data_IF_204026264120
#
_entry.id   IF_204026264120
#
_cell.length_a   1.000
_cell.length_b   1.000
_cell.length_c   1.000
_cell.angle_alpha   90.00
_cell.angle_beta   90.00
_cell.angle_gamma   90.00
#
_symmetry.space_group_name_H-M   'P 1'
#
loop_
_entity.id
_entity.type
_entity.pdbx_description
1 polymer ?
#
# COMPACT_ATOMS: atom_id res chain seq x y z
N UNK A 1 43.45 -24.76 69.14
CA UNK A 1 42.53 -25.70 68.76
C UNK A 1 41.88 -25.04 67.38
N UNK A 2 42.08 -25.37 66.18
CA UNK A 2 41.77 -25.37 65.09
C UNK A 2 40.02 -25.71 64.64
N UNK A 3 39.12 -25.68 64.32
CA UNK A 3 38.29 -26.36 63.61
C UNK A 3 37.53 -25.34 62.84
N UNK A 4 38.08 -25.94 61.33
CA UNK A 4 37.25 -25.48 60.16
C UNK A 4 36.31 -25.97 59.95
N UNK A 5 35.08 -25.63 59.16
CA UNK A 5 34.26 -25.94 58.52
C UNK A 5 33.65 -25.50 57.44
N UNK A 6 33.93 -25.32 56.13
CA UNK A 6 32.96 -24.30 55.08
C UNK A 6 31.79 -25.06 54.74
N UNK A 7 31.49 -23.84 54.16
CA UNK A 7 29.81 -23.92 53.60
C UNK A 7 28.50 -23.89 53.81
N UNK A 8 27.81 -22.73 54.26
CA UNK A 8 26.41 -22.77 53.44
C UNK A 8 26.30 -21.69 52.53
N UNK A 9 26.65 -22.21 50.98
CA UNK A 9 25.67 -22.18 49.93
C UNK A 9 24.51 -20.46 49.59
N UNK A 10 25.61 -19.56 48.58
CA UNK A 10 24.91 -18.56 47.90
C UNK A 10 23.61 -19.35 47.08
N UNK A 11 22.57 -18.52 47.65
CA UNK A 11 21.82 -18.70 47.14
C UNK A 11 21.81 -17.91 45.60
N UNK A 12 22.30 -17.98 44.48
CA UNK A 12 22.07 -17.26 43.30
C UNK A 12 20.40 -17.66 42.74
N UNK A 13 20.12 -16.62 42.99
CA UNK A 13 18.44 -16.78 42.42
C UNK A 13 18.87 -16.43 40.97
N UNK A 14 18.61 -17.77 40.19
CA UNK A 14 18.73 -17.73 38.88
C UNK A 14 17.10 -17.51 38.50
N UNK A 15 16.78 -16.25 38.83
CA UNK A 15 15.59 -15.27 37.99
C UNK A 15 15.76 -16.12 36.42
N UNK A 16 14.54 -16.86 36.80
CA UNK A 16 14.21 -18.29 35.36
C UNK A 16 14.30 -16.29 34.18
N UNK A 17 14.74 -15.98 33.26
CA UNK A 17 14.80 -14.52 32.66
C UNK A 17 13.40 -15.83 31.07
N UNK A 18 12.36 -15.62 31.11
CA UNK A 18 11.28 -16.21 30.46
C UNK A 18 11.23 -15.26 29.29
N UNK A 19 12.09 -15.81 28.27
CA UNK A 19 12.05 -14.78 27.02
C UNK A 19 10.90 -14.27 26.45
N UNK A 20 10.43 -12.50 27.07
CA UNK A 20 9.44 -11.68 26.79
C UNK A 20 9.42 -11.95 25.23
N UNK A 21 8.36 -12.35 24.74
CA UNK A 21 8.20 -12.10 23.05
C UNK A 21 7.59 -10.39 23.36
N UNK A 22 8.41 -9.60 22.36
CA UNK A 22 8.85 -8.23 22.27
C UNK A 22 7.81 -8.09 20.86
N UNK A 23 7.03 -7.11 21.15
CA UNK A 23 6.23 -6.52 19.75
C UNK A 23 7.18 -6.11 19.03
N UNK A 24 6.68 -6.08 17.97
CA UNK A 24 7.92 -5.29 16.81
C UNK A 24 7.66 -3.98 16.92
N UNK A 25 9.03 -3.63 16.97
CA UNK A 25 9.85 -1.66 17.14
C UNK A 25 9.69 -1.10 15.71
N UNK A 26 9.54 -0.13 15.96
CA UNK A 26 9.62 0.86 14.97
C UNK A 26 10.10 0.42 13.39
N UNK A 27 10.97 -0.07 13.52
CA UNK A 27 11.62 -0.58 12.27
C UNK A 27 11.47 -1.82 11.55
N UNK A 28 10.61 -2.57 12.28
CA UNK A 28 10.30 -3.79 12.37
C UNK A 28 8.59 -3.38 11.64
N UNK A 29 7.80 -2.82 12.12
CA UNK A 29 6.77 -2.02 11.61
C UNK A 29 6.70 -1.58 10.46
N UNK A 30 7.91 -0.65 9.97
CA UNK A 30 7.79 -0.41 8.96
C UNK A 30 8.12 -1.41 7.69
N UNK A 31 9.06 -2.22 8.03
CA UNK A 31 9.32 -3.35 7.19
C UNK A 31 7.65 -4.24 6.98
N UNK A 32 7.33 -4.89 7.75
CA UNK A 32 6.13 -5.45 7.68
C UNK A 32 5.06 -4.49 7.03
N UNK A 33 4.77 -3.23 7.11
CA UNK A 33 4.14 -2.13 6.62
C UNK A 33 4.18 -2.08 4.64
N UNK A 34 5.83 -2.30 4.11
CA UNK A 34 6.07 -2.38 3.42
C UNK A 34 6.01 -3.68 2.54
N UNK A 35 6.02 -4.82 3.11
CA UNK A 35 5.69 -6.31 2.65
C UNK A 35 4.58 -5.97 2.17
N UNK A 36 3.66 -5.55 2.41
CA UNK A 36 2.09 -5.23 2.11
C UNK A 36 1.92 -4.14 1.30
N UNK A 37 2.71 -3.21 1.39
CA UNK A 37 1.88 -1.98 0.19
C UNK A 37 3.16 -2.31 -0.77
N UNK A 38 3.76 -3.04 -0.96
CA UNK A 38 4.28 -3.12 -2.33
C UNK A 38 3.73 -3.96 -3.04
N UNK A 39 3.01 -5.01 -2.88
CA UNK A 39 2.16 -5.64 -3.53
C UNK A 39 0.76 -4.95 -3.62
N UNK A 40 0.51 -3.94 -2.69
CA UNK A 40 -1.03 -2.36 -3.15
C UNK A 40 -0.37 -1.62 -4.66
N UNK A 41 1.04 -1.93 -4.50
CA UNK A 41 1.62 -0.39 -5.47
C UNK A 41 1.44 -1.69 -6.36
N UNK A 42 1.63 -1.92 -7.20
CA UNK A 42 1.92 -3.15 -8.08
C UNK A 42 0.48 -3.30 -8.64
N UNK A 43 -0.60 -3.71 -7.63
CA UNK A 43 -2.06 -3.62 -8.21
C UNK A 43 -2.72 -1.62 -9.05
N UNK A 44 -1.96 -1.07 -8.31
CA UNK A 44 -2.63 0.21 -7.94
C UNK A 44 -1.97 1.02 -9.38
N UNK A 45 -0.67 0.41 -9.90
CA UNK A 45 0.16 0.78 -10.99
C UNK A 45 -1.05 0.28 -12.49
N UNK A 46 -1.23 -0.81 -12.18
CA UNK A 46 -2.55 -1.02 -13.37
C UNK A 46 -3.59 -0.18 -13.83
N UNK A 47 -3.74 0.63 -12.84
CA UNK A 47 -5.14 1.72 -12.64
C UNK A 47 -4.54 2.76 -13.48
N UNK A 48 -3.40 3.39 -13.15
CA UNK A 48 -2.68 4.24 -13.90
C UNK A 48 -2.29 4.41 -15.16
N UNK A 49 -1.69 3.11 -16.07
CA UNK A 49 -1.53 2.32 -16.92
C UNK A 49 -2.61 2.05 -18.01
N UNK A 50 -4.29 1.87 -17.20
CA UNK A 50 -5.69 2.06 -17.88
C UNK A 50 -5.76 3.47 -18.17
N UNK A 51 -5.13 4.19 -17.19
CA UNK A 51 -6.02 5.80 -17.28
C UNK A 51 -4.70 6.30 -18.38
N UNK A 52 -3.77 6.28 -18.21
CA UNK A 52 -2.79 6.65 -19.15
C UNK A 52 -3.38 5.97 -20.72
N UNK A 53 -3.33 4.76 -20.83
CA UNK A 53 -3.88 4.40 -22.24
C UNK A 53 -5.48 4.92 -23.13
N UNK A 54 -6.03 4.70 -21.74
CA UNK A 54 -7.61 5.81 -22.01
C UNK A 54 -7.50 7.02 -22.58
N UNK A 55 -6.64 8.20 -22.10
CA UNK A 55 -5.90 9.31 -22.51
C UNK A 55 -5.67 9.41 -24.12
N UNK A 56 -4.46 8.08 -23.99
CA UNK A 56 -3.98 8.07 -25.02
C UNK A 56 -4.88 8.44 -26.50
N UNK A 57 -5.89 7.12 -26.24
CA UNK A 57 -6.61 6.59 -27.00
C UNK A 57 -8.25 7.44 -27.11
N UNK A 58 -8.49 8.28 -26.07
CA UNK A 58 -10.15 8.78 -26.15
C UNK A 58 -9.98 10.45 -25.83
N UNK A 59 -8.60 10.78 -25.68
CA UNK A 59 -8.38 12.31 -25.30
C UNK A 59 -8.93 13.32 -25.88
N UNK A 60 -8.95 12.69 -28.07
CA UNK A 60 -9.30 13.87 -28.75
C UNK A 60 -10.91 13.30 -29.39
N UNK A 61 -11.26 12.30 -28.70
CA UNK A 61 -12.44 12.09 -29.13
C UNK A 61 -13.80 13.40 -29.39
N UNK A 62 -14.40 13.70 -30.73
CA UNK A 62 -15.02 14.56 -31.21
C UNK A 62 -13.97 16.44 -32.02
N UNK A 63 -12.63 15.55 -31.88
CA UNK A 63 -11.66 16.51 -32.21
C UNK A 63 -11.47 16.19 -33.43
N UNK A 64 -11.54 17.20 -34.84
CA UNK A 64 -11.14 16.73 -35.87
C UNK A 64 -9.86 16.30 -36.46
N UNK A 65 -9.35 15.20 -37.13
CA UNK A 65 -7.98 14.80 -37.00
C UNK A 65 -7.00 15.89 -37.84
N UNK A 66 -7.74 16.48 -38.55
CA UNK A 66 -6.73 17.79 -39.44
C UNK A 66 -6.57 18.69 -38.09
N UNK A 67 -6.98 19.09 -36.81
CA UNK A 67 -6.89 19.96 -36.39
C UNK A 67 -5.30 20.03 -35.72
N UNK A 68 -4.47 18.62 -35.40
CA UNK A 68 -3.66 18.54 -34.76
C UNK A 68 -2.63 17.89 -36.04
N UNK A 69 -1.60 18.23 -36.15
CA UNK A 69 -0.38 17.12 -36.66
C UNK A 69 0.07 16.24 -35.36
N UNK A 70 0.50 14.87 -36.12
CA UNK A 70 0.64 13.84 -35.44
C UNK A 70 1.72 14.50 -34.28
N UNK A 71 2.72 15.16 -34.45
CA UNK A 71 3.62 15.69 -33.39
C UNK A 71 3.15 16.62 -32.54
N UNK A 72 2.12 17.22 -32.49
CA UNK A 72 1.06 17.98 -31.98
C UNK A 72 0.58 17.24 -31.01
N UNK A 73 -0.60 16.33 -31.60
CA UNK A 73 -1.19 15.28 -30.88
C UNK A 73 -0.27 14.40 -29.77
N UNK A 74 0.73 14.10 -30.66
CA UNK A 74 1.82 13.35 -29.55
C UNK A 74 2.40 14.14 -28.44
N UNK A 75 2.34 15.19 -28.14
CA UNK A 75 2.89 16.20 -27.78
C UNK A 75 1.89 16.58 -26.51
N UNK A 76 0.44 16.62 -26.62
CA UNK A 76 -0.25 16.69 -25.90
C UNK A 76 -0.58 15.44 -25.35
N UNK A 77 -1.04 14.71 -25.39
CA UNK A 77 -0.78 13.31 -24.97
C UNK A 77 -0.11 13.07 -23.79
N UNK A 78 0.95 13.12 -24.43
CA UNK A 78 2.25 12.79 -23.46
C UNK A 78 2.21 13.73 -22.14
N UNK A 79 1.87 15.24 -23.04
CA UNK A 79 1.93 16.42 -21.22
C UNK A 79 0.79 15.61 -20.50
N UNK A 80 -0.55 15.13 -20.99
CA UNK A 80 -1.11 14.27 -19.91
C UNK A 80 -0.73 13.05 -19.61
N UNK A 81 -0.09 12.48 -19.83
CA UNK A 81 0.33 11.51 -19.50
C UNK A 81 1.30 11.35 -18.69
N UNK A 82 2.26 12.31 -18.88
CA UNK A 82 2.99 12.88 -17.54
C UNK A 82 2.56 13.32 -16.28
N UNK A 83 1.57 13.85 -16.12
CA UNK A 83 0.78 14.50 -15.18
C UNK A 83 0.22 13.33 -14.31
N UNK A 84 -0.14 12.05 -15.43
CA UNK A 84 -1.23 10.85 -15.01
C UNK A 84 0.47 9.97 -13.79
N UNK A 85 1.07 9.95 -14.79
CA UNK A 85 2.72 9.38 -13.51
C UNK A 85 2.90 9.94 -12.80
N UNK A 86 2.40 11.82 -12.34
CA UNK A 86 3.11 12.08 -11.44
C UNK A 86 1.87 12.06 -10.47
N UNK A 87 0.84 11.68 -10.65
CA UNK A 87 -0.49 11.00 -9.94
C UNK A 87 -0.15 9.95 -9.02
N UNK A 88 -0.07 9.11 -10.15
CA UNK A 88 0.54 7.85 -10.05
C UNK A 88 1.63 7.72 -8.69
N UNK A 89 3.10 8.66 -8.64
CA UNK A 89 3.89 8.32 -7.67
C UNK A 89 3.35 9.54 -6.24
N UNK A 90 2.72 10.15 -6.63
CA UNK A 90 1.76 11.12 -5.51
C UNK A 90 0.90 9.85 -4.89
N UNK A 91 0.24 8.97 -5.17
CA UNK A 91 -0.34 8.03 -4.87
C UNK A 91 0.55 6.61 -4.23
N UNK A 92 1.53 6.36 -4.47
CA UNK A 92 2.54 5.32 -4.29
C UNK A 92 2.92 5.88 -2.52
N UNK A 93 3.12 6.91 -2.32
CA UNK A 93 3.44 7.49 -0.94
C UNK A 93 2.36 7.21 -0.16
N UNK A 94 1.04 7.20 -0.57
CA UNK A 94 0.05 6.97 -0.01
C UNK A 94 -0.73 5.92 0.39
N UNK A 95 -0.08 4.81 -0.28
CA UNK A 95 -0.30 3.56 -0.26
C UNK A 95 0.54 2.99 1.34
N UNK A 96 1.95 3.28 1.72
CA UNK A 96 2.44 2.74 2.58
C UNK A 96 2.00 3.08 3.96
N UNK A 97 1.45 4.45 3.81
CA UNK A 97 0.99 5.37 5.14
C UNK A 97 0.20 4.64 5.85
N UNK A 98 -0.99 4.19 4.24
CA UNK A 98 -2.45 3.80 4.97
C UNK A 98 -2.12 2.59 5.29
N UNK A 99 -1.40 1.73 4.61
CA UNK A 99 -0.91 0.41 5.07
C UNK A 99 -0.23 0.37 6.74
N UNK A 100 0.74 1.02 6.99
CA UNK A 100 0.72 1.31 8.32
C UNK A 100 -0.07 1.52 9.61
N UNK A 101 -1.02 2.61 9.46
CA UNK A 101 -2.47 2.98 9.86
C UNK A 101 -3.38 2.05 10.18
N UNK A 102 -3.17 1.19 9.21
CA UNK A 102 -4.07 0.06 9.18
C UNK A 102 -3.85 -1.00 10.17
N UNK A 103 -2.50 -1.61 9.94
CA UNK A 103 -1.88 -2.16 10.80
C UNK A 103 -1.89 -1.78 12.28
N UNK A 104 -1.12 -0.92 12.58
CA UNK A 104 -0.31 -0.68 13.79
C UNK A 104 -1.15 0.71 14.71
N UNK A 105 -2.29 1.15 13.90
CA UNK A 105 -2.93 2.67 14.97
C UNK A 105 -4.34 2.38 14.43
N UNK A 106 -5.22 1.69 13.71
CA UNK A 106 -6.33 1.47 13.26
C UNK A 106 -6.95 0.35 14.62
N UNK A 107 -7.67 0.13 14.91
CA UNK A 107 -8.33 -1.09 15.92
C UNK A 107 -9.26 -2.09 15.14
N UNK A 108 -8.78 -3.14 15.23
CA UNK A 108 -7.96 -3.76 16.54
C UNK A 108 -6.27 -3.72 16.06
N UNK A 109 -5.09 -2.86 16.57
CA UNK A 109 -4.27 -2.52 16.75
C UNK A 109 -2.85 -4.08 17.02
N UNK A 110 -2.31 -4.04 15.66
CA UNK A 110 -0.91 -4.91 16.38
C UNK A 110 0.04 -4.24 16.93
N UNK A 111 -0.26 -4.10 18.00
CA UNK A 111 1.03 -3.11 18.85
C UNK A 111 0.70 -4.00 20.22
N UNK A 112 1.83 -3.72 21.00
CA UNK A 112 1.56 -4.13 22.18
C UNK A 112 2.10 -5.57 22.63
N UNK A 113 2.25 -5.68 23.66
CA UNK A 113 3.29 -7.47 24.71
C UNK A 113 2.25 -8.60 23.68
N UNK A 114 2.77 -9.53 24.04
CA UNK A 114 2.71 -10.74 23.63
C UNK A 114 2.56 -11.66 24.28
N UNK A 115 3.14 -11.45 25.22
CA UNK A 115 3.27 -12.53 26.41
C UNK A 115 1.78 -12.98 27.11
N UNK A 116 0.74 -12.58 27.05
CA UNK A 116 -0.24 -12.94 27.60
C UNK A 116 -1.52 -12.95 27.05
N UNK A 117 -1.89 -13.92 26.25
CA UNK A 117 -1.30 -15.03 26.36
C UNK A 117 -0.14 -15.44 26.06
N UNK A 118 1.10 -16.51 26.59
CA UNK A 118 2.17 -16.97 25.34
C UNK A 118 1.77 -17.91 24.56
N UNK A 119 1.70 -17.69 23.43
CA UNK A 119 1.82 -19.18 22.19
C UNK A 119 2.80 -19.29 22.10
N UNK A 120 4.27 -18.25 22.01
CA UNK A 120 5.26 -18.64 20.56
C UNK A 120 6.14 -18.17 21.80
N UNK A 121 7.80 -18.35 21.11
CA UNK A 121 9.16 -18.27 22.25
C UNK A 121 9.46 -17.15 20.65
N UNK A 122 9.99 -15.93 21.16
CA UNK A 122 10.85 -15.33 20.85
C UNK A 122 12.13 -15.77 20.25
N UNK A 123 12.38 -15.98 18.98
CA UNK A 123 13.04 -16.97 18.24
C UNK A 123 15.30 -15.59 18.80
N UNK A 124 16.04 -16.73 18.95
CA UNK A 124 16.85 -15.42 19.26
C UNK A 124 17.29 -14.62 18.00
N UNK A 125 17.92 -13.38 18.71
CA UNK A 125 18.32 -12.15 17.94
C UNK A 125 19.01 -13.10 16.27
N UNK A 126 18.53 -12.50 15.16
CA UNK A 126 19.38 -13.60 14.33
C UNK A 126 18.52 -14.43 13.45
N UNK A 127 17.52 -14.91 14.27
CA UNK A 127 17.00 -16.38 13.91
C UNK A 127 15.33 -15.43 13.73
N UNK A 128 15.25 -16.05 12.26
CA UNK A 128 13.90 -16.23 11.52
C UNK A 128 12.74 -17.12 12.62
N UNK A 129 11.60 -15.75 12.74
CA UNK A 129 10.05 -16.77 13.31
C UNK A 129 9.74 -17.83 12.02
N UNK A 130 8.92 -18.96 12.45
CA UNK A 130 8.64 -19.55 11.56
C UNK A 130 7.45 -19.63 11.18
N UNK A 131 6.37 -20.56 10.06
CA UNK A 131 5.45 -20.99 9.77
C UNK A 131 4.22 -21.50 10.90
N UNK A 132 5.14 -22.71 11.83
CA UNK A 132 4.18 -22.67 12.81
C UNK A 132 4.28 -21.75 13.64
N UNK A 133 5.12 -20.66 14.05
CA UNK A 133 4.84 -19.30 15.13
C UNK A 133 3.63 -18.63 14.77
N UNK A 134 3.61 -18.67 13.40
CA UNK A 134 2.31 -17.67 12.26
C UNK A 134 1.20 -18.56 12.74
N UNK A 135 1.20 -19.57 12.73
CA UNK A 135 -0.46 -20.45 13.07
C UNK A 135 -0.15 -20.86 14.50
N UNK A 136 0.28 -20.47 15.26
CA UNK A 136 0.20 -20.91 16.90
C UNK A 136 -0.45 -19.92 17.55
N UNK A 137 -0.31 -18.74 16.30
CA UNK A 137 -0.73 -17.37 17.41
C UNK A 137 -3.08 -17.63 17.24
N UNK A 138 -3.34 -16.96 18.03
CA UNK A 138 -4.63 -17.02 17.92
C UNK A 138 -5.29 -15.36 18.39
N UNK A 139 -4.42 -14.56 18.64
CA UNK A 139 -4.66 -13.51 19.63
C UNK A 139 -4.00 -12.21 19.08
N UNK A 140 -4.87 -10.72 19.01
CA UNK A 140 -3.83 -9.90 18.64
C UNK A 140 -2.80 -8.99 19.31
N UNK A 141 -1.63 -9.24 18.74
CA UNK A 141 -0.46 -8.71 19.46
C UNK A 141 0.61 -8.17 18.32
N UNK A 142 1.22 -6.95 19.00
CA UNK A 142 2.35 -6.24 18.15
C UNK A 142 3.57 -7.27 17.52
N UNK A 143 3.44 -8.64 17.53
CA UNK A 143 4.68 -9.27 16.82
C UNK A 143 4.91 -9.95 15.31
N UNK A 144 5.48 -9.99 14.22
CA UNK A 144 5.29 -10.17 13.32
C UNK A 144 4.00 -12.26 13.13
N UNK A 145 4.49 -12.93 13.90
CA UNK A 145 3.41 -13.85 13.85
C UNK A 145 2.33 -13.63 14.33
N UNK A 146 1.72 -12.66 14.89
CA UNK A 146 0.76 -12.45 15.12
C UNK A 146 -0.26 -11.31 13.52
N UNK A 147 0.42 -11.12 13.28
CA UNK A 147 0.59 -10.20 12.18
C UNK A 147 0.11 -11.53 10.38
N UNK A 148 1.09 -12.23 10.47
CA UNK A 148 0.86 -13.13 9.96
C UNK A 148 -0.09 -14.13 9.90
N UNK A 149 -1.10 -14.05 10.91
CA UNK A 149 -1.66 -14.83 11.44
C UNK A 149 -3.09 -14.23 10.92
N UNK A 150 -3.24 -13.42 11.28
CA UNK A 150 -4.22 -12.24 11.14
C UNK A 150 -4.15 -11.54 9.85
N UNK A 151 -3.57 -12.06 9.04
CA UNK A 151 -3.23 -11.47 7.41
C UNK A 151 -4.46 -11.21 6.58
N UNK A 152 -5.12 -12.39 6.93
CA UNK A 152 -6.80 -12.19 5.99
C UNK A 152 -7.74 -11.01 6.75
N UNK A 153 -7.71 -10.81 7.65
CA UNK A 153 -8.17 -9.46 7.90
C UNK A 153 -7.78 -8.60 7.92
N UNK A 154 -6.55 -8.34 8.04
CA UNK A 154 -5.58 -7.25 8.06
C UNK A 154 -5.22 -6.67 6.45
N UNK A 155 -5.85 -7.55 5.72
CA UNK A 155 -5.91 -7.16 4.38
C UNK A 155 -7.15 -6.65 3.38
N UNK A 156 -8.22 -7.10 4.21
CA UNK A 156 -9.65 -6.65 4.38
C UNK A 156 -9.14 -5.26 4.55
N UNK A 157 -9.15 -5.01 5.54
CA UNK A 157 -8.88 -3.35 6.09
C UNK A 157 -8.32 -2.55 4.99
N UNK A 158 -7.35 -3.29 4.41
CA UNK A 158 -6.05 -2.06 3.51
C UNK A 158 -6.95 -2.17 2.84
N UNK A 159 -7.80 -3.09 1.79
CA UNK A 159 -8.32 -2.96 0.98
C UNK A 159 -9.42 -2.29 0.74
N UNK A 160 -10.15 -2.00 2.27
CA UNK A 160 -10.97 -1.17 2.16
C UNK A 160 -10.96 0.20 2.13
N UNK A 161 -9.51 0.62 2.88
CA UNK A 161 -9.32 1.84 3.17
C UNK A 161 -9.01 2.38 1.66
N UNK A 162 -7.46 1.79 1.50
CA UNK A 162 -7.40 2.07 -0.36
C UNK A 162 -8.25 2.26 -1.63
N UNK A 163 -9.08 1.31 -1.55
CA UNK A 163 -10.28 1.39 -2.09
C UNK A 163 -11.11 2.89 -2.11
N UNK A 164 -11.39 3.09 -0.79
CA UNK A 164 -12.43 4.67 -1.04
C UNK A 164 -11.12 5.77 -0.78
N UNK A 165 -10.01 5.45 -0.73
CA UNK A 165 -8.93 6.41 -1.01
C UNK A 165 -8.72 6.72 -2.67
N UNK A 166 -8.90 5.41 -3.16
CA UNK A 166 -8.47 5.55 -4.50
C UNK A 166 -9.49 6.26 -5.73
N UNK A 167 -10.76 5.56 -5.19
CA UNK A 167 -12.21 6.51 -5.38
C UNK A 167 -12.67 7.43 -5.58
N UNK A 168 -12.07 8.25 -4.27
CA UNK A 168 -12.40 9.60 -4.08
C UNK A 168 -11.43 10.17 -4.82
N UNK A 169 -10.24 9.99 -4.99
CA UNK A 169 -9.08 10.47 -6.39
C UNK A 169 -9.87 11.03 -7.48
N UNK A 170 -10.57 9.94 -8.00
CA UNK A 170 -10.89 9.70 -9.58
C UNK A 170 -12.53 10.08 -9.38
N UNK A 171 -12.89 10.40 -8.63
CA UNK A 171 -14.82 10.97 -8.83
C UNK A 171 -14.77 12.57 -8.84
N UNK A 172 -15.50 12.22 -10.37
CA UNK A 172 -15.57 13.18 -11.09
C UNK A 172 -14.23 14.71 -11.36
N UNK A 173 -14.39 15.82 -11.77
CA UNK A 173 -13.96 17.00 -12.02
C UNK A 173 -13.73 17.73 -10.91
N UNK A 174 -13.98 17.37 -9.68
CA UNK A 174 -13.61 17.41 -8.38
C UNK A 174 -12.41 16.83 -7.52
N UNK A 175 -11.76 15.72 -8.29
CA UNK A 175 -10.97 14.69 -8.25
C UNK A 175 -9.75 15.24 -7.60
N UNK A 176 -9.19 14.72 -6.90
CA UNK A 176 -7.42 15.01 -6.67
C UNK A 176 -6.43 14.80 -8.02
N UNK A 177 -6.96 13.77 -8.47
CA UNK A 177 -6.35 13.44 -9.82
C UNK A 177 -6.66 14.86 -11.35
N UNK A 178 -7.95 15.00 -11.34
CA UNK A 178 -8.35 16.04 -12.12
C UNK A 178 -7.44 17.30 -11.09
N UNK A 179 -7.99 17.73 -10.36
CA UNK A 179 -7.59 19.30 -10.14
C UNK A 179 -6.43 19.39 -10.02
N UNK A 180 -5.56 18.46 -9.48
CA UNK A 180 -4.35 18.53 -9.14
C UNK A 180 -3.21 18.00 -10.44
N UNK A 181 -3.91 16.83 -11.00
CA UNK A 181 -2.51 16.74 -12.56
C UNK A 181 -3.45 17.27 -13.42
N UNK A 182 -4.61 15.91 -13.97
CA UNK A 182 -4.92 16.39 -15.76
C UNK A 182 -5.49 17.61 -16.07
N UNK A 183 -6.49 18.05 -15.24
CA UNK A 183 -6.87 19.43 -15.42
C UNK A 183 -5.79 20.15 -15.77
N UNK A 184 -4.97 20.62 -15.15
CA UNK A 184 -3.50 22.03 -15.24
C UNK A 184 -3.07 21.19 -16.18
N UNK A 185 -2.57 19.91 -16.59
CA UNK A 185 -1.83 19.69 -17.88
C UNK A 185 -3.02 19.88 -18.87
N UNK A 186 -4.03 19.56 -18.85
CA UNK A 186 -4.83 19.99 -20.39
C UNK A 186 -5.05 21.56 -20.24
N UNK A 187 -5.21 22.45 -19.59
CA UNK A 187 -5.05 23.56 -19.45
C UNK A 187 -3.96 24.30 -20.11
N UNK A 188 -2.26 23.21 -19.80
CA UNK A 188 -1.12 24.09 -20.60
C UNK A 188 -1.39 23.41 -21.83
N UNK A 189 -1.87 22.65 -21.99
CA UNK A 189 -2.00 22.02 -23.41
C UNK A 189 -2.47 22.84 -24.43
N UNK A 190 -4.20 23.46 -24.10
CA UNK A 190 -4.98 24.37 -24.56
C UNK A 190 -4.35 25.55 -24.58
N UNK A 191 -3.07 26.09 -23.76
CA UNK A 191 -2.50 27.19 -23.89
C UNK A 191 -1.38 27.06 -25.02
N UNK A 192 -0.62 26.17 -25.14
CA UNK A 192 0.05 25.78 -26.35
C UNK A 192 -0.32 25.33 -27.39
N UNK A 193 -1.15 24.95 -27.29
CA UNK A 193 -1.96 24.76 -28.48
C UNK A 193 -3.29 25.47 -28.97
N UNK A 194 -3.22 26.48 -29.27
CA UNK A 194 -4.39 27.65 -29.69
C UNK A 194 -5.38 26.50 -30.57
N UNK A 195 -5.03 26.01 -31.66
CA UNK A 195 -6.32 25.08 -32.29
C UNK A 195 -7.62 24.31 -31.35
N UNK A 196 -7.00 24.39 -30.15
CA UNK A 196 -7.63 23.05 -29.38
C UNK A 196 -8.86 23.98 -28.82
N UNK A 197 -8.24 25.49 -28.82
CA UNK A 197 -9.41 26.61 -27.84
C UNK A 197 -11.02 25.99 -28.26
N UNK A 198 -10.92 25.71 -29.12
CA UNK A 198 -12.77 25.82 -29.37
C UNK A 198 -13.11 24.25 -29.00
N UNK A 199 -12.38 23.33 -28.68
CA UNK A 199 -12.30 22.14 -28.13
C UNK A 199 -12.37 21.85 -26.59
N UNK A 200 -11.46 22.94 -26.03
CA UNK A 200 -11.52 23.26 -24.60
C UNK A 200 -12.60 22.06 -23.74
N UNK A 201 -13.76 22.64 -23.88
CA UNK A 201 -14.89 21.90 -23.08
C UNK A 201 -15.06 20.15 -23.59
N UNK A 202 -14.94 20.03 -24.71
CA UNK A 202 -14.88 18.51 -25.25
C UNK A 202 -13.84 17.95 -24.80
N UNK A 203 -12.53 18.26 -24.25
CA UNK A 203 -11.28 17.55 -23.97
C UNK A 203 -11.54 17.81 -22.45
N UNK A 204 -11.67 18.71 -21.86
CA UNK A 204 -11.98 18.51 -20.32
C UNK A 204 -13.35 17.29 -20.22
N UNK A 205 -14.48 16.76 -20.82
CA UNK A 205 -15.35 16.30 -21.36
C UNK A 205 -14.81 14.81 -21.46
N UNK A 206 -14.29 14.43 -21.74
CA UNK A 206 -13.06 12.97 -22.34
C UNK A 206 -12.46 12.91 -21.42
N UNK A 207 -11.77 13.63 -20.60
CA UNK A 207 -10.88 13.37 -19.18
C UNK A 207 -11.94 13.11 -18.51
N UNK A 208 -13.03 13.77 -18.42
CA UNK A 208 -14.23 13.34 -16.89
C UNK A 208 -14.40 12.44 -17.41
N UNK A 209 -14.89 12.12 -18.29
CA UNK A 209 -15.61 10.28 -18.87
C UNK A 209 -14.29 9.40 -18.67
N UNK A 210 -13.32 9.51 -18.83
CA UNK A 210 -11.92 8.81 -18.77
C UNK A 210 -11.61 8.09 -17.52
N UNK A 211 -11.83 9.29 -16.26
CA UNK A 211 -11.62 9.12 -15.25
C UNK A 211 -13.05 8.12 -14.21
N UNK A 212 -13.87 8.23 -14.66
CA UNK A 212 -15.59 7.99 -14.48
C UNK A 212 -15.57 6.19 -15.14
N UNK A 213 -14.53 6.29 -16.24
CA UNK A 213 -14.23 4.91 -16.38
C UNK A 213 -13.61 4.05 -15.21
N UNK A 214 -12.47 4.73 -15.28
CA UNK A 214 -11.38 3.91 -14.32
C UNK A 214 -12.15 3.74 -13.23
N UNK A 215 -12.92 4.73 -12.74
CA UNK A 215 -13.58 4.83 -11.18
C UNK A 215 -14.41 2.98 -11.48
N UNK A 216 -14.98 2.83 -12.25
CA UNK A 216 -15.62 1.49 -12.43
C UNK A 216 -14.66 0.38 -12.87
N UNK A 217 -13.60 0.60 -13.29
CA UNK A 217 -12.60 -0.44 -13.04
C UNK A 217 -11.86 -0.48 -11.40
N UNK A 218 -12.39 0.64 -10.60
CA UNK A 218 -11.52 0.46 -9.22
C UNK A 218 -12.72 -0.73 -8.27
N UNK A 219 -13.96 -1.03 -8.78
CA UNK A 219 -14.85 -1.73 -8.00
C UNK A 219 -14.31 -3.06 -7.71
N UNK A 220 -13.41 -3.71 -8.56
CA UNK A 220 -12.70 -4.57 -8.60
C UNK A 220 -10.81 -4.75 -7.78
N UNK A 221 -11.08 -3.70 -6.87
CA UNK A 221 -9.73 -3.10 -6.53
C UNK A 221 -9.28 -4.32 -5.16
N UNK A 222 -7.88 -4.90 -5.79
CA UNK A 222 -7.25 -6.00 -4.85
C UNK A 222 -8.31 -7.34 -4.70
N UNK A 223 -9.05 -7.66 -5.73
CA UNK A 223 -10.14 -8.33 -5.96
C UNK A 223 -8.82 -9.89 -5.79
N UNK A 224 -9.43 -10.67 -5.29
CA UNK A 224 -9.23 -12.14 -5.56
C UNK A 224 -8.56 -12.39 -7.14
N UNK A 225 -9.03 -12.09 -7.91
CA UNK A 225 -8.45 -11.75 -9.44
C UNK A 225 -7.46 -11.08 -10.23
N UNK A 226 -7.14 -10.10 -9.26
CA UNK A 226 -6.21 -9.48 -9.40
C UNK A 226 -4.96 -9.57 -8.10
N UNK A 227 -5.19 -10.12 -6.86
CA UNK A 227 -4.01 -11.00 -6.19
C UNK A 227 -3.66 -11.95 -6.06
N UNK A 228 -1.99 -11.44 -6.55
CA UNK A 228 -1.37 -13.18 -6.80
C UNK A 228 -2.01 -14.35 -5.66
N UNK A 229 -1.85 -15.10 -5.82
CA UNK A 229 -1.95 -16.23 -4.84
C UNK A 229 -0.53 -16.55 -4.36
N UNK A 230 0.12 -16.23 -4.07
CA UNK A 230 1.84 -16.37 -4.15
C UNK A 230 2.35 -15.30 -3.44
N UNK A 231 1.61 -14.00 -3.31
CA UNK A 231 1.57 -12.85 -2.80
C UNK A 231 1.52 -13.25 -1.37
N UNK A 232 0.66 -14.01 -1.05
CA UNK A 232 0.19 -14.15 0.45
C UNK A 232 1.29 -14.80 1.17
N UNK A 233 1.57 -15.76 0.59
CA UNK A 233 3.25 -16.79 0.87
C UNK A 233 4.20 -15.85 0.96
N UNK A 234 4.45 -15.08 0.15
CA UNK A 234 5.99 -14.22 -0.18
C UNK A 234 5.89 -12.85 1.38
N UNK A 235 4.50 -12.84 1.31
CA UNK A 235 4.23 -11.57 2.26
C UNK A 235 4.83 -12.32 3.91
N UNK A 236 3.91 -13.51 3.95
CA UNK A 236 4.15 -14.43 5.27
C UNK A 236 5.35 -14.82 5.71
N UNK A 237 6.18 -15.29 4.47
CA UNK A 237 7.78 -15.67 4.47
C UNK A 237 8.43 -14.04 4.97
N UNK A 238 8.23 -13.14 4.37
CA UNK A 238 9.17 -11.97 4.79
C UNK A 238 8.95 -11.12 6.26
N UNK A 239 7.84 -11.41 6.33
CA UNK A 239 7.18 -10.91 8.20
C UNK A 239 8.33 -11.96 8.91
N UNK A 240 8.15 -13.16 8.53
CA UNK A 240 8.89 -13.74 9.12
C UNK A 240 9.80 -14.12 9.86
N UNK A 241 10.72 -12.70 9.01
CA UNK A 241 12.16 -12.53 8.91
C UNK A 241 12.51 -11.78 9.86
N UNK A 242 11.21 -10.51 10.19
CA UNK A 242 11.60 -9.86 10.98
C UNK A 242 11.64 -10.19 12.62
N UNK A 243 12.83 -10.19 13.13
CA UNK A 243 12.67 -10.70 14.69
C UNK A 243 11.93 -9.84 15.99
#
# INVERSE_FOLDING_TARGET
MRFSTAAIFGAISMALFAPSVLACERECQVNVSHAFADKYELISNTYYTILSDRVEKSLFYGVPEQTLTDAEGNTAIKTIKDSVEQAKTAWAKTIFQTVFDTIFKDEPKFKGDCNHPRRVIQPPLGVNWTMPDCHNMDYICGNPPSICHFMPMIKTRIVKKLTLQLQARVDGDESDVYVNYVGPALQTVLTAQPKLAPYGAVLHGNLNQILEEVKKDLNNFASETQWSHDWDRDIKILLLTFP
#
